data_IF_047167115928
#
_entry.id   IF_047167115928
#
_cell.length_a   1.000
_cell.length_b   1.000
_cell.length_c   1.000
_cell.angle_alpha   90.00
_cell.angle_beta   90.00
_cell.angle_gamma   90.00
#
_symmetry.space_group_name_H-M   'P 1'
#
loop_
_entity.id
_entity.type
_entity.pdbx_description
1 polymer ?
#
# COMPACT_ATOMS: atom_id res chain seq x y z
N UNK A 1 -77.55 -10.93 -11.47
CA UNK A 1 -77.19 -11.01 -10.25
C UNK A 1 -75.94 -11.35 -10.00
N UNK A 2 -75.39 -10.29 -9.69
CA UNK A 2 -73.92 -10.48 -8.91
C UNK A 2 -72.24 -10.52 -9.83
N UNK A 3 -71.41 -9.76 -10.88
CA UNK A 3 -70.44 -9.59 -10.68
C UNK A 3 -69.64 -8.32 -10.06
N UNK A 4 -69.98 -8.03 -8.84
CA UNK A 4 -69.19 -6.39 -8.78
C UNK A 4 -68.03 -6.84 -7.70
N UNK A 5 -68.08 -8.37 -7.23
CA UNK A 5 -67.22 -8.37 -6.41
C UNK A 5 -65.68 -9.00 -6.26
N UNK A 6 -65.78 -9.31 -7.87
CA UNK A 6 -64.38 -9.56 -8.62
C UNK A 6 -62.96 -8.57 -8.62
N UNK A 7 -63.63 -7.14 -9.12
CA UNK A 7 -63.30 -6.17 -9.42
C UNK A 7 -62.45 -5.69 -8.26
N UNK A 8 -63.03 -5.69 -7.36
CA UNK A 8 -62.29 -4.87 -6.05
C UNK A 8 -61.29 -5.67 -5.18
N UNK A 9 -61.22 -6.96 -5.06
CA UNK A 9 -59.92 -7.78 -4.70
C UNK A 9 -58.21 -7.71 -5.42
N UNK A 10 -59.32 -7.60 -7.09
CA UNK A 10 -57.89 -7.45 -7.89
C UNK A 10 -57.11 -6.08 -7.51
N UNK A 11 -57.52 -4.90 -7.33
CA UNK A 11 -57.16 -3.82 -7.73
C UNK A 11 -56.78 -3.72 -5.74
N UNK A 12 -56.86 -4.18 -4.98
CA UNK A 12 -56.27 -3.80 -3.61
C UNK A 12 -54.94 -4.75 -3.58
N UNK A 13 -54.71 -5.94 -4.27
CA UNK A 13 -53.90 -6.75 -4.32
C UNK A 13 -52.84 -5.98 -5.40
N UNK A 14 -53.11 -5.50 -6.29
CA UNK A 14 -52.00 -4.84 -6.94
C UNK A 14 -51.68 -3.40 -6.26
N UNK A 15 -52.69 -2.78 -5.80
CA UNK A 15 -52.11 -1.86 -4.67
C UNK A 15 -50.71 -2.06 -3.66
N UNK A 16 -51.20 -3.32 -3.24
CA UNK A 16 -50.08 -4.33 -1.79
C UNK A 16 -48.84 -4.54 -2.72
N UNK A 17 -49.10 -5.06 -3.61
CA UNK A 17 -47.63 -5.43 -4.50
C UNK A 17 -46.97 -4.59 -4.75
N UNK A 18 -47.31 -2.77 -5.21
CA UNK A 18 -46.79 -2.23 -5.66
C UNK A 18 -46.14 -1.17 -4.24
N UNK A 19 -46.46 -1.15 -3.05
CA UNK A 19 -46.36 -0.92 -1.98
C UNK A 19 -45.17 -1.74 -1.37
N UNK A 20 -44.60 -3.39 -1.47
CA UNK A 20 -43.91 -3.94 -1.09
C UNK A 20 -42.35 -3.20 -1.89
N UNK A 21 -42.48 -2.97 -2.89
CA UNK A 21 -41.46 -2.87 -4.05
C UNK A 21 -40.65 -1.44 -3.92
N UNK A 22 -40.90 -0.61 -3.15
CA UNK A 22 -39.96 0.98 -2.24
C UNK A 22 -39.84 0.64 -1.29
N UNK A 23 -38.73 -1.00 -1.34
CA UNK A 23 -37.60 -0.60 -0.07
C UNK A 23 -37.00 0.39 -0.60
N UNK A 24 -36.75 1.10 0.24
CA UNK A 24 -35.60 2.40 0.69
C UNK A 24 -34.40 1.70 0.14
N UNK A 25 -32.98 1.69 -0.70
CA UNK A 25 -32.22 1.75 -0.95
C UNK A 25 -31.49 2.66 0.19
N UNK A 26 -31.80 2.95 1.60
CA UNK A 26 -31.26 4.23 2.36
C UNK A 26 -30.45 3.04 3.18
N UNK A 27 -29.76 1.43 2.81
CA UNK A 27 -28.44 1.20 3.73
C UNK A 27 -27.22 1.40 3.25
N UNK A 28 -27.29 1.81 2.60
CA UNK A 28 -25.50 2.34 2.40
C UNK A 28 -25.30 3.75 3.07
N UNK A 29 -25.02 3.20 4.57
CA UNK A 29 -24.59 3.67 5.21
C UNK A 29 -23.42 4.18 4.86
N UNK A 30 -23.04 5.80 5.08
CA UNK A 30 -22.06 6.62 5.12
C UNK A 30 -20.50 5.96 5.00
N UNK A 31 -19.60 5.45 4.11
CA UNK A 31 -18.60 4.65 4.25
C UNK A 31 -17.80 6.26 5.00
N UNK A 32 -16.61 6.22 5.70
CA UNK A 32 -16.50 4.56 6.56
C UNK A 32 -17.40 4.68 7.94
N UNK A 33 -18.08 3.81 8.57
CA UNK A 33 -18.86 3.50 8.85
C UNK A 33 -18.15 3.09 10.35
N UNK A 34 -16.91 2.96 10.96
CA UNK A 34 -16.15 2.59 11.62
C UNK A 34 -14.66 3.17 11.41
N UNK A 35 -14.15 3.01 12.53
CA UNK A 35 -12.56 3.37 12.55
C UNK A 35 -11.88 2.45 11.09
N UNK A 36 -11.26 3.51 10.27
CA UNK A 36 -10.48 2.63 9.65
C UNK A 36 -8.87 2.71 10.27
N UNK A 37 -8.21 1.08 9.64
CA UNK A 37 -7.03 1.31 9.97
C UNK A 37 -5.86 1.10 8.53
N UNK A 38 -4.67 2.04 8.66
CA UNK A 38 -4.00 1.49 7.29
C UNK A 38 -2.94 0.85 8.15
N UNK A 39 -2.59 -0.23 7.81
CA UNK A 39 -1.47 -1.15 7.86
C UNK A 39 -0.47 -0.87 7.21
N UNK A 40 0.97 -0.49 8.01
CA UNK A 40 1.91 -0.16 7.26
C UNK A 40 3.03 -1.36 7.34
N UNK A 41 4.00 -1.61 6.47
CA UNK A 41 5.49 -2.51 6.35
C UNK A 41 6.69 -1.97 7.18
N UNK A 42 6.37 -0.61 7.88
CA UNK A 42 7.56 0.43 8.33
C UNK A 42 7.51 1.08 9.52
N UNK A 43 8.54 1.01 10.21
CA UNK A 43 8.57 1.74 11.39
C UNK A 43 7.93 3.14 11.61
N UNK A 44 7.22 2.67 12.88
CA UNK A 44 7.13 4.12 13.09
C UNK A 44 8.21 5.77 12.87
N UNK A 45 7.64 6.92 13.17
CA UNK A 45 8.80 7.61 12.46
C UNK A 45 9.94 7.85 10.81
N UNK A 46 9.40 6.47 10.10
CA UNK A 46 9.08 7.10 9.10
C UNK A 46 9.01 8.15 7.92
N UNK A 47 9.39 7.89 7.27
CA UNK A 47 8.75 8.95 6.00
C UNK A 47 7.16 8.14 5.73
N UNK A 48 6.61 7.11 4.94
CA UNK A 48 6.04 6.65 4.84
C UNK A 48 4.81 6.80 5.96
N UNK A 49 5.17 6.63 7.07
CA UNK A 49 4.71 6.53 8.53
C UNK A 49 4.15 8.12 8.56
N UNK A 50 5.10 8.97 8.42
CA UNK A 50 4.72 10.73 9.05
C UNK A 50 3.51 10.92 7.77
N UNK A 51 3.51 10.83 6.15
CA UNK A 51 2.63 11.19 5.17
C UNK A 51 1.59 10.25 5.45
N UNK A 52 1.67 9.14 6.26
CA UNK A 52 0.40 8.17 6.46
C UNK A 52 -0.69 8.86 7.45
N UNK A 53 -0.21 9.04 8.54
CA UNK A 53 -0.68 10.22 9.74
C UNK A 53 -1.17 11.17 9.59
N UNK A 54 -0.52 12.27 8.24
CA UNK A 54 -0.78 13.54 8.30
C UNK A 54 -2.15 13.08 7.18
N UNK A 55 -2.04 12.12 5.76
CA UNK A 55 -3.19 12.04 5.48
C UNK A 55 -4.71 11.25 6.29
N UNK A 56 -3.99 10.52 7.14
CA UNK A 56 -5.25 10.08 8.31
C UNK A 56 -5.79 11.09 9.24
N UNK A 57 -4.85 12.24 9.49
CA UNK A 57 -5.56 13.12 10.44
C UNK A 57 -6.52 13.80 9.55
N UNK A 58 -6.35 14.15 8.01
CA UNK A 58 -7.24 15.50 7.06
C UNK A 58 -8.87 13.75 6.58
N UNK A 59 -8.32 12.62 6.26
CA UNK A 59 -9.23 12.09 6.00
C UNK A 59 -10.17 11.61 7.69
N UNK A 60 -9.91 11.56 8.86
CA UNK A 60 -10.05 11.53 9.77
C UNK A 60 -11.39 12.93 10.27
N UNK A 61 -10.95 13.78 9.92
CA UNK A 61 -12.10 15.32 9.75
C UNK A 61 -13.24 15.38 9.02
N UNK A 62 -12.78 14.62 7.57
CA UNK A 62 -13.73 14.55 6.40
C UNK A 62 -14.52 13.87 6.93
N UNK A 63 -14.15 12.70 7.12
CA UNK A 63 -14.97 11.11 7.45
C UNK A 63 -15.82 11.54 8.63
N UNK A 64 -15.66 12.01 9.95
CA UNK A 64 -15.97 12.12 11.27
C UNK A 64 -15.36 10.91 11.54
N UNK A 65 -14.67 10.16 10.90
CA UNK A 65 -14.12 8.63 11.59
C UNK A 65 -12.92 8.75 11.90
N UNK A 66 -12.29 7.81 12.84
CA UNK A 66 -10.92 7.80 13.31
C UNK A 66 -10.02 7.00 12.49
N UNK A 67 -8.95 7.49 12.21
CA UNK A 67 -7.56 6.75 10.93
C UNK A 67 -6.66 6.40 11.89
N UNK A 68 -6.36 5.24 11.97
CA UNK A 68 -5.31 4.49 12.54
C UNK A 68 -4.37 4.11 11.83
N UNK A 69 -3.24 4.10 12.16
CA UNK A 69 -1.77 4.10 11.50
C UNK A 69 -1.32 2.60 12.54
N UNK A 70 -1.05 1.64 11.57
CA UNK A 70 -0.44 0.26 12.25
C UNK A 70 0.60 -0.17 11.82
N UNK A 71 1.65 0.03 12.72
CA UNK A 71 3.32 -0.11 11.89
C UNK A 71 3.35 -1.43 12.01
N UNK A 72 3.73 -2.44 11.41
CA UNK A 72 4.03 -3.86 11.15
C UNK A 72 5.26 -4.34 10.13
N UNK A 73 6.40 -3.46 10.93
CA UNK A 73 7.80 -3.54 10.36
C UNK A 73 8.20 -5.18 9.95
N UNK A 74 8.81 -5.40 8.94
CA UNK A 74 10.14 -6.81 9.23
C UNK A 74 9.24 -8.17 8.45
N UNK A 75 10.07 -8.86 8.03
CA UNK A 75 9.81 -10.12 6.97
C UNK A 75 9.96 -9.48 5.89
N UNK A 76 10.29 -8.60 5.19
CA UNK A 76 9.70 -8.00 4.15
C UNK A 76 8.56 -7.43 3.74
N UNK A 77 8.09 -7.15 4.73
CA UNK A 77 6.93 -6.52 4.61
C UNK A 77 5.30 -7.57 4.77
N UNK A 78 5.81 -9.06 4.67
CA UNK A 78 4.70 -10.13 4.74
C UNK A 78 3.95 -10.11 5.94
N UNK A 79 4.45 -9.14 6.80
CA UNK A 79 3.44 -8.98 7.88
C UNK A 79 2.12 -8.29 7.77
N UNK A 80 2.35 -7.14 7.35
CA UNK A 80 1.71 -6.14 7.28
C UNK A 80 1.00 -6.70 5.68
N UNK A 81 1.27 -7.25 5.03
CA UNK A 81 0.46 -7.74 3.30
C UNK A 81 -0.28 -8.96 4.19
N UNK A 82 0.00 -9.69 4.65
CA UNK A 82 -0.32 -10.79 5.41
C UNK A 82 -1.81 -10.58 6.23
N UNK A 83 -1.28 -9.74 7.46
CA UNK A 83 -2.82 -9.08 8.25
C UNK A 83 -3.65 -8.46 7.56
N UNK A 84 -3.69 -7.62 6.25
CA UNK A 84 -4.54 -6.89 5.70
C UNK A 84 -5.09 -8.05 4.65
N UNK A 85 -4.58 -9.02 4.11
CA UNK A 85 -5.26 -9.87 3.22
C UNK A 85 -6.23 -11.33 4.15
N UNK A 86 -5.75 -10.95 5.75
CA UNK A 86 -6.85 -11.81 6.39
C UNK A 86 -7.59 -10.83 6.86
N UNK A 87 -7.51 -9.44 6.95
CA UNK A 87 -8.78 -8.59 6.99
C UNK A 87 -9.92 -8.89 6.06
N UNK A 88 -11.11 -8.44 6.63
CA UNK A 88 -12.45 -8.33 6.06
C UNK A 88 -12.36 -7.35 4.43
N UNK A 89 -12.64 -7.88 3.35
CA UNK A 89 -12.57 -6.47 2.46
C UNK A 89 -13.96 -5.62 1.98
N UNK A 90 -14.10 -5.00 3.61
CA UNK A 90 -15.27 -3.80 3.83
C UNK A 90 -14.44 -2.32 3.68
N UNK A 91 -13.11 -2.27 3.42
CA UNK A 91 -12.49 -1.06 3.09
C UNK A 91 -11.86 -0.65 4.40
N UNK A 92 -12.50 -0.72 5.69
CA UNK A 92 -11.67 -0.61 6.69
C UNK A 92 -10.34 -1.09 7.78
N UNK A 93 -10.06 -1.66 6.84
CA UNK A 93 -8.41 -2.30 7.06
C UNK A 93 -7.87 -2.36 5.49
N UNK A 94 -6.89 -0.98 5.26
CA UNK A 94 -6.08 -0.45 4.37
C UNK A 94 -4.46 -0.91 4.53
N UNK A 95 -4.46 -1.26 3.12
CA UNK A 95 -2.39 -1.83 3.43
C UNK A 95 -2.13 -0.87 2.44
N UNK A 96 -1.20 0.41 3.40
CA UNK A 96 -0.21 1.14 2.77
C UNK A 96 1.29 1.05 2.55
N UNK A 97 1.70 0.89 1.37
CA UNK A 97 2.86 0.43 1.16
C UNK A 97 3.54 0.96 -0.10
N UNK A 98 4.83 0.63 -0.54
CA UNK A 98 5.83 1.53 -1.68
C UNK A 98 5.15 0.46 -2.87
N UNK A 99 5.37 0.29 -3.72
CA UNK A 99 4.89 -0.35 -5.58
C UNK A 99 6.14 -1.26 -5.17
N UNK A 100 7.14 -1.69 -4.80
CA UNK A 100 8.59 -2.64 -4.66
C UNK A 100 7.54 -4.39 -4.11
N UNK A 101 6.58 -3.55 -3.11
CA UNK A 101 6.13 -4.95 -2.43
C UNK A 101 4.75 -5.76 -4.14
N UNK A 102 4.18 -5.07 -4.53
CA UNK A 102 3.57 -5.62 -5.51
C UNK A 102 3.75 -6.04 -6.96
N UNK A 103 4.85 -4.81 -7.26
CA UNK A 103 5.65 -5.02 -8.46
C UNK A 103 6.90 -5.31 -8.85
N UNK A 104 7.42 -5.52 -7.58
CA UNK A 104 8.89 -5.86 -7.78
C UNK A 104 9.02 -7.21 -6.98
N UNK A 105 8.75 -7.55 -5.81
CA UNK A 105 8.69 -8.59 -5.13
C UNK A 105 7.68 -9.93 -6.06
N UNK A 106 7.26 -9.76 -6.94
CA UNK A 106 7.25 -11.05 -7.64
C UNK A 106 8.30 -11.85 -8.53
N UNK A 107 8.99 -10.87 -8.96
CA UNK A 107 10.09 -11.00 -9.65
C UNK A 107 11.38 -11.35 -8.64
N UNK A 108 11.33 -11.09 -7.52
CA UNK A 108 12.38 -11.00 -7.06
C UNK A 108 12.14 -12.77 -6.06
N UNK A 109 11.31 -13.11 -5.79
CA UNK A 109 10.75 -14.22 -4.98
C UNK A 109 9.80 -15.34 -5.61
N UNK A 110 10.86 -16.43 -5.79
CA UNK A 110 10.39 -17.52 -6.08
C UNK A 110 8.60 -18.25 -6.02
N UNK A 111 8.64 -17.38 -4.44
CA UNK A 111 7.44 -17.72 -3.94
C UNK A 111 6.96 -16.64 -3.01
N UNK A 112 5.65 -16.16 -3.22
CA UNK A 112 5.46 -15.58 -2.02
C UNK A 112 3.88 -15.80 -1.38
N UNK A 113 3.73 -15.25 -0.33
CA UNK A 113 2.75 -15.95 0.05
C UNK A 113 1.41 -14.89 -0.32
N UNK A 114 1.55 -14.33 -0.45
CA UNK A 114 0.17 -13.48 -1.12
C UNK A 114 0.45 -13.26 -3.10
N UNK A 115 -1.10 -13.12 -3.74
CA UNK A 115 -1.07 -12.86 -5.13
C UNK A 115 -1.56 -11.18 -4.89
N UNK A 116 0.16 -10.61 -6.16
CA UNK A 116 -0.27 -8.98 -5.70
C UNK A 116 -1.63 -8.59 -6.70
N UNK A 117 -1.88 -9.11 -7.30
CA UNK A 117 -3.04 -8.88 -8.45
C UNK A 117 -4.69 -9.50 -7.78
N UNK A 118 -4.42 -10.95 -7.05
CA UNK A 118 -5.66 -11.12 -6.96
C UNK A 118 -6.56 -10.84 -5.35
N UNK A 119 -5.49 -10.57 -4.71
CA UNK A 119 -5.67 -10.50 -3.02
C UNK A 119 -5.96 -9.14 -2.49
N UNK A 120 -5.20 -8.25 -3.31
CA UNK A 120 -5.62 -6.73 -3.21
C UNK A 120 -6.17 -5.78 -4.38
N UNK A 121 -7.15 -4.92 -3.57
CA UNK A 121 -7.72 -4.19 -5.11
C UNK A 121 -6.91 -2.63 -4.91
N UNK A 122 -6.27 -2.10 -4.99
CA UNK A 122 -5.51 -0.84 -5.75
C UNK A 122 -6.72 0.38 -5.47
N UNK A 123 -6.46 1.25 -4.28
CA UNK A 123 -7.20 2.47 -3.85
C UNK A 123 -6.57 4.11 -4.96
N UNK A 124 -5.68 4.15 -4.21
CA UNK A 124 -4.82 5.37 -4.58
C UNK A 124 -3.33 5.52 -4.65
N UNK A 125 -2.20 5.86 -5.09
CA UNK A 125 -1.36 6.65 -4.99
C UNK A 125 -1.37 7.63 -4.23
N UNK A 126 -0.40 8.30 -2.60
CA UNK A 126 -0.79 8.91 -2.03
C UNK A 126 1.10 10.19 -2.65
N UNK A 127 2.11 9.33 -3.10
CA UNK A 127 3.44 10.14 -3.31
C UNK A 127 4.23 9.29 -3.98
N UNK A 128 4.46 10.34 -4.82
CA UNK A 128 6.14 9.95 -5.65
C UNK A 128 7.29 10.03 -4.71
N UNK A 129 8.37 9.44 -4.50
CA UNK A 129 9.69 9.82 -3.94
C UNK A 129 10.62 9.20 -4.69
N UNK A 130 11.95 10.60 -4.02
CA UNK A 130 13.25 9.79 -5.48
C UNK A 130 14.24 9.44 -4.26
N UNK A 131 15.00 8.74 -4.73
CA UNK A 131 16.64 8.32 -3.94
C UNK A 131 17.61 9.50 -4.05
N UNK A 132 18.29 9.11 -3.03
CA UNK A 132 19.52 9.89 -3.42
C UNK A 132 20.97 9.31 -2.77
N UNK A 133 21.72 9.68 -3.54
CA UNK A 133 23.33 8.81 -2.81
C UNK A 133 23.64 9.58 -2.07
N UNK A 134 23.88 9.02 -1.04
CA UNK A 134 24.47 9.77 0.23
C UNK A 134 25.79 9.46 0.46
N UNK A 135 26.61 9.62 1.16
CA UNK A 135 28.17 9.17 1.64
C UNK A 135 28.48 10.82 3.10
N UNK A 136 29.29 10.48 3.85
CA UNK A 136 29.72 10.76 5.08
C UNK A 136 30.06 12.04 4.48
N UNK A 137 30.17 13.02 5.65
CA UNK A 137 30.70 14.69 4.74
C UNK A 137 31.95 14.93 4.61
N UNK A 138 32.98 13.96 5.31
CA UNK A 138 34.49 13.78 5.09
C UNK A 138 34.67 12.30 4.07
N UNK A 139 33.72 12.31 3.45
CA UNK A 139 33.73 11.16 2.62
C UNK A 139 34.68 11.86 1.19
N UNK A 140 35.72 11.41 0.58
CA UNK A 140 36.65 11.59 -0.65
C UNK A 140 35.99 12.20 -1.75
N UNK A 141 35.11 11.18 -1.64
CA UNK A 141 33.73 11.45 -2.87
C UNK A 141 32.96 12.73 -2.56
N UNK A 142 32.57 13.43 -3.63
CA UNK A 142 32.20 14.97 -3.82
C UNK A 142 31.50 15.05 -4.46
N UNK A 143 31.39 14.07 -6.16
CA UNK A 143 30.37 13.94 -7.04
C UNK A 143 30.08 12.23 -6.94
N UNK A 144 29.08 12.08 -7.90
CA UNK A 144 28.55 10.52 -8.64
C UNK A 144 29.87 10.01 -9.34
N UNK A 145 30.44 10.94 -10.44
CA UNK A 145 31.70 10.73 -10.75
C UNK A 145 32.97 9.94 -9.90
N UNK A 146 33.46 10.75 -8.86
CA UNK A 146 34.17 10.41 -7.84
C UNK A 146 33.84 8.72 -7.31
N UNK A 147 32.44 8.67 -6.96
CA UNK A 147 32.24 7.43 -6.43
C UNK A 147 32.28 6.01 -7.53
N UNK A 148 31.44 6.26 -8.87
CA UNK A 148 32.18 5.36 -10.30
C UNK A 148 33.35 5.13 -10.12
N UNK A 149 34.00 6.05 -10.27
CA UNK A 149 35.88 6.00 -10.23
C UNK A 149 36.34 5.45 -9.61
N UNK A 150 36.07 5.47 -8.32
CA UNK A 150 36.36 4.47 -7.23
C UNK A 150 35.96 3.07 -6.82
N UNK A 151 34.69 2.96 -7.30
CA UNK A 151 34.30 1.80 -7.42
C UNK A 151 34.94 0.73 -8.86
N UNK A 152 35.13 1.72 -10.03
CA UNK A 152 35.90 0.48 -11.21
C UNK A 152 37.22 0.74 -10.52
N UNK A 153 38.13 1.12 -9.78
CA UNK A 153 39.38 1.04 -9.45
C UNK A 153 39.37 -0.10 -8.74
N UNK A 154 38.35 -0.39 -7.64
CA UNK A 154 38.35 -1.73 -6.99
C UNK A 154 37.13 -2.30 -7.12
N UNK A 155 36.51 -3.07 -7.95
CA UNK A 155 35.43 -4.04 -7.79
C UNK A 155 35.37 -3.92 -6.29
N UNK A 156 33.97 -3.80 -6.15
CA UNK A 156 33.27 -4.26 -4.78
C UNK A 156 34.26 -3.68 -3.55
N UNK A 157 34.87 -2.40 -3.52
CA UNK A 157 36.08 -2.45 -2.43
C UNK A 157 35.13 -1.17 -2.26
N UNK A 158 33.85 -0.53 -2.45
CA UNK A 158 32.71 0.39 -2.10
C UNK A 158 31.63 -0.42 -1.92
N UNK A 159 31.59 0.20 -0.43
CA UNK A 159 30.04 -0.60 0.33
C UNK A 159 29.11 0.19 0.28
N UNK A 160 27.65 -0.13 0.01
CA UNK A 160 26.70 0.63 0.40
C UNK A 160 25.27 0.04 0.88
N UNK A 161 24.60 0.68 1.99
CA UNK A 161 23.61 -0.02 2.92
C UNK A 161 22.23 0.14 2.08
N UNK A 162 21.14 -0.34 2.41
CA UNK A 162 19.71 -0.60 2.38
C UNK A 162 19.30 -1.13 3.12
N UNK A 163 17.53 -1.21 3.08
CA UNK A 163 17.05 -1.48 4.00
C UNK A 163 16.54 -2.99 3.86
N UNK A 164 17.60 -3.67 3.34
CA UNK A 164 17.26 -5.56 2.83
C UNK A 164 16.94 -5.92 1.45
N UNK A 165 17.21 -6.81 1.22
CA UNK A 165 17.77 -7.77 0.08
C UNK A 165 16.64 -7.34 -0.64
N UNK A 166 16.40 -6.75 -1.62
CA UNK A 166 15.26 -6.67 -2.25
C UNK A 166 14.20 -5.67 -2.40
N UNK A 167 14.64 -4.63 -1.53
CA UNK A 167 14.41 -3.42 -1.08
C UNK A 167 14.19 -2.62 -2.59
N UNK A 168 13.70 -1.13 -2.50
CA UNK A 168 14.22 -0.12 -3.44
C UNK A 168 15.28 0.28 -3.62
N UNK A 169 16.16 0.40 -2.14
CA UNK A 169 17.24 0.78 -2.46
C UNK A 169 18.45 -0.11 -3.33
N UNK A 170 18.38 -1.09 -2.96
CA UNK A 170 19.13 -2.73 -2.61
C UNK A 170 18.95 -2.96 -4.88
N UNK A 171 17.30 -2.59 -5.18
CA UNK A 171 17.09 -2.51 -7.00
C UNK A 171 17.78 -1.60 -7.74
N UNK A 172 17.16 -0.24 -6.91
CA UNK A 172 17.89 0.93 -7.24
C UNK A 172 19.37 1.44 -7.48
N UNK A 173 19.93 0.61 -6.47
CA UNK A 173 21.87 0.82 -6.93
C UNK A 173 22.21 -0.89 -7.20
N UNK A 174 21.31 -1.72 -7.74
CA UNK A 174 22.14 -2.60 -8.51
C UNK A 174 21.63 -2.18 -10.01
N UNK A 175 20.68 -1.50 -10.23
CA UNK A 175 20.17 -0.62 -11.91
C UNK A 175 21.29 0.43 -12.26
N UNK A 176 21.88 1.10 -11.08
CA UNK A 176 22.72 2.04 -10.96
C UNK A 176 24.06 1.26 -11.23
N UNK A 177 24.41 0.24 -10.63
CA UNK A 177 25.54 -0.54 -10.73
C UNK A 177 25.87 -0.93 -12.31
N UNK A 178 24.86 -1.40 -12.72
CA UNK A 178 24.61 -1.94 -14.43
C UNK A 178 24.91 -0.62 -15.37
N UNK A 179 23.91 0.32 -15.19
CA UNK A 179 24.39 1.51 -15.95
C UNK A 179 25.90 1.80 -16.11
N UNK A 180 26.49 1.86 -14.90
CA UNK A 180 27.40 2.83 -14.71
C UNK A 180 28.73 2.16 -14.57
N UNK A 181 28.57 0.41 -15.19
CA UNK A 181 29.56 -0.73 -15.50
C UNK A 181 30.33 -0.93 -13.98
N UNK A 182 29.72 -0.83 -12.85
CA UNK A 182 30.47 -0.99 -11.60
C UNK A 182 30.17 -1.93 -10.81
N UNK A 183 30.87 -2.54 -9.39
CA UNK A 183 30.46 -3.44 -8.87
C UNK A 183 31.01 -2.98 -7.32
N UNK A 184 29.67 -2.43 -6.49
CA UNK A 184 29.74 -2.15 -5.05
C UNK A 184 29.00 -3.42 -4.39
N UNK A 185 29.46 -3.49 -2.58
CA UNK A 185 29.55 -4.87 -1.96
C UNK A 185 28.49 -4.09 -1.19
N UNK A 186 26.94 -4.87 -1.48
CA UNK A 186 25.65 -4.95 -1.02
C UNK A 186 26.18 -5.29 0.60
N UNK A 187 25.49 -3.93 1.70
CA UNK A 187 25.14 -4.28 3.17
C UNK A 187 23.74 -3.83 3.75
N UNK A 188 23.06 -4.88 3.66
CA UNK A 188 21.58 -5.16 3.84
C UNK A 188 21.68 -4.88 5.53
N UNK A 189 20.81 -3.40 5.92
CA UNK A 189 20.30 -3.25 7.06
C UNK A 189 18.97 -3.92 7.53
N UNK A 190 18.32 -4.17 8.81
CA UNK A 190 17.34 -4.55 9.58
C UNK A 190 16.79 -3.34 9.69
#
# INVERSE_FOLDING_TARGET
MFPIFRATTRRAMAFCALALATTPLLAQGSYPTQTVRSVLPYSAGSGPDAVMRHVGELLARDWSQSVVVDNKPGANGWLAIGEVNRARPDGHTLLTLDSTYMALQPHLYRKLPFDPVRDFEPVAGLYTTGFFVVVGANSPWKSVADLVNAARAKPEGVSYGSWGQGSVAHVGTAQFEAAAGIRMMHVPFK
#
